data_IF_601016815077
#
_entry.id   IF_601016815077
#
_cell.length_a   1.000
_cell.length_b   1.000
_cell.length_c   1.000
_cell.angle_alpha   90.00
_cell.angle_beta   90.00
_cell.angle_gamma   90.00
#
_symmetry.space_group_name_H-M   'P 1'
#
loop_
_entity.id
_entity.type
_entity.pdbx_description
1 polymer ?
#
# COMPACT_ATOMS: atom_id res chain seq x y z
N UNK A 1 12.56 -1.77 28.44
CA UNK A 1 11.30 -2.07 27.57
C UNK A 1 11.62 -1.68 26.04
N UNK A 2 12.50 -2.16 25.14
CA UNK A 2 12.90 -2.17 24.25
C UNK A 2 11.82 -2.78 23.09
N UNK A 3 10.76 -1.59 22.58
CA UNK A 3 9.31 -2.27 21.77
C UNK A 3 10.22 -2.18 20.16
N UNK A 4 10.81 -3.08 19.68
CA UNK A 4 11.04 -3.09 18.19
C UNK A 4 9.69 -3.62 17.43
N UNK A 5 9.16 -2.30 17.13
CA UNK A 5 7.97 -2.65 16.44
C UNK A 5 8.66 -2.13 14.94
N UNK A 6 9.13 -3.34 14.15
CA UNK A 6 9.30 -3.08 12.91
C UNK A 6 8.29 -3.09 11.80
N UNK A 7 7.52 -2.25 11.55
CA UNK A 7 6.50 -2.18 10.61
C UNK A 7 7.25 -3.03 9.43
N UNK A 8 6.22 -4.34 8.55
CA UNK A 8 6.59 -4.76 7.98
C UNK A 8 6.57 -4.24 6.57
N UNK A 9 7.72 -3.36 6.08
CA UNK A 9 7.89 -2.68 5.06
C UNK A 9 8.25 -4.22 3.85
N UNK A 10 7.56 -4.79 3.06
CA UNK A 10 7.01 -5.58 2.13
C UNK A 10 7.52 -5.04 0.62
N UNK A 11 9.03 -4.77 0.38
CA UNK A 11 9.36 -4.70 -0.98
C UNK A 11 9.23 -6.04 -1.72
N UNK A 12 8.52 -6.23 -2.36
CA UNK A 12 8.08 -7.36 -3.20
C UNK A 12 8.83 -7.17 -5.11
N UNK A 13 9.87 -7.37 -4.49
CA UNK A 13 11.21 -6.60 -5.81
C UNK A 13 12.16 -7.64 -6.07
N UNK A 14 11.39 -8.41 -7.55
CA UNK A 14 12.15 -9.02 -8.61
C UNK A 14 12.79 -8.02 -9.40
N UNK A 15 13.56 -8.03 -10.29
CA UNK A 15 13.91 -7.53 -11.09
C UNK A 15 12.84 -7.44 -12.17
N UNK A 16 12.08 -6.85 -12.35
CA UNK A 16 11.87 -6.16 -13.82
C UNK A 16 11.44 -4.94 -14.65
N UNK A 17 11.46 -5.24 -15.97
CA UNK A 17 12.36 -4.32 -16.79
C UNK A 17 10.93 -3.77 -17.11
N UNK A 18 10.48 -2.36 -16.33
CA UNK A 18 9.39 -1.62 -16.63
C UNK A 18 9.07 -0.63 -15.84
N UNK A 19 8.22 0.34 -15.14
CA UNK A 19 7.77 0.97 -13.86
C UNK A 19 6.84 0.04 -13.55
N UNK A 20 7.27 0.42 -12.35
CA UNK A 20 7.03 -0.90 -10.97
C UNK A 20 5.89 0.66 -10.03
N UNK A 21 5.52 -0.69 -9.89
CA UNK A 21 4.16 0.43 -8.97
C UNK A 21 4.09 -0.39 -7.16
N UNK A 22 4.87 0.37 -6.35
CA UNK A 22 4.63 0.20 -4.87
C UNK A 22 3.13 0.79 -4.28
N UNK A 23 2.79 0.22 -3.03
CA UNK A 23 1.75 0.36 -2.51
C UNK A 23 2.22 0.47 -0.90
N UNK A 24 2.11 1.79 -0.48
CA UNK A 24 2.74 2.14 0.89
C UNK A 24 1.03 2.71 1.61
N UNK A 25 0.48 1.84 3.11
CA UNK A 25 0.06 2.67 3.77
C UNK A 25 0.49 3.62 4.67
N UNK A 26 -0.21 4.55 4.94
CA UNK A 26 0.73 5.56 6.17
C UNK A 26 -0.89 5.15 7.21
N UNK A 27 -0.31 4.79 8.34
CA UNK A 27 -1.46 4.28 9.55
C UNK A 27 -1.53 6.16 10.23
N UNK A 28 -2.26 6.34 10.99
CA UNK A 28 -2.68 7.79 11.62
C UNK A 28 -1.63 7.76 12.85
N UNK A 29 -0.71 8.32 12.63
CA UNK A 29 0.04 8.69 14.32
C UNK A 29 -1.21 8.53 15.75
N UNK A 30 -0.84 7.43 16.14
CA UNK A 30 -1.96 6.36 17.32
C UNK A 30 -2.95 6.00 17.16
N UNK A 31 -2.82 5.46 15.73
CA UNK A 31 -3.57 3.59 15.59
C UNK A 31 -4.57 3.68 16.36
N UNK A 32 -5.77 4.41 16.62
CA UNK A 32 -7.06 4.64 17.32
C UNK A 32 -8.16 5.31 16.10
N UNK A 33 -7.90 5.99 14.95
CA UNK A 33 -9.06 6.84 14.28
C UNK A 33 -9.25 6.26 12.96
N UNK A 34 -10.53 6.48 12.31
CA UNK A 34 -10.73 6.20 11.57
C UNK A 34 -10.29 7.20 9.88
N UNK A 35 -9.42 6.56 9.48
CA UNK A 35 -8.71 6.89 8.01
C UNK A 35 -7.53 7.12 8.08
N UNK A 36 -6.95 5.92 7.70
CA UNK A 36 -5.42 5.62 7.31
C UNK A 36 -5.59 6.29 5.55
N UNK A 37 -4.47 6.23 5.12
CA UNK A 37 -4.31 6.43 4.21
C UNK A 37 -3.06 5.12 2.90
N UNK A 38 -3.89 4.87 1.83
CA UNK A 38 -2.65 4.35 1.23
C UNK A 38 -2.62 5.07 -0.05
N UNK A 39 -1.09 5.18 -0.16
CA UNK A 39 -0.52 6.02 -1.54
C UNK A 39 0.05 4.87 -2.54
N UNK A 40 -0.16 5.07 -3.38
CA UNK A 40 0.54 3.95 -4.59
C UNK A 40 1.72 5.24 -5.35
N UNK A 41 3.01 4.23 -5.44
CA UNK A 41 3.82 5.15 -5.74
C UNK A 41 4.69 4.52 -7.10
N UNK A 42 4.94 5.05 -7.78
CA UNK A 42 5.60 4.98 -9.46
C UNK A 42 6.99 4.77 -9.06
N UNK A 43 8.01 3.42 -9.22
CA UNK A 43 9.01 3.43 -9.67
C UNK A 43 9.54 3.35 -10.99
N UNK A 44 10.94 4.53 -10.86
CA UNK A 44 11.54 4.46 -12.23
C UNK A 44 12.95 3.34 -11.71
N UNK A 45 12.41 2.28 -12.53
CA UNK A 45 13.55 1.12 -12.35
C UNK A 45 14.85 1.64 -12.91
N UNK A 46 15.09 2.62 -13.76
CA UNK A 46 16.47 3.11 -14.18
C UNK A 46 17.57 3.88 -13.11
N UNK A 47 16.24 4.68 -12.22
CA UNK A 47 17.40 5.21 -11.36
C UNK A 47 17.00 5.17 -10.13
N UNK A 48 15.68 4.57 -9.61
CA UNK A 48 15.12 4.15 -8.22
C UNK A 48 14.70 5.06 -7.71
N UNK A 49 14.00 5.93 -8.68
CA UNK A 49 13.21 7.08 -8.23
C UNK A 49 11.60 6.78 -7.43
N UNK A 50 11.09 7.47 -6.48
CA UNK A 50 9.95 6.90 -5.97
C UNK A 50 8.95 8.23 -6.44
N UNK A 51 7.88 7.85 -7.17
CA UNK A 51 7.19 9.65 -8.14
C UNK A 51 5.50 9.14 -6.94
N UNK A 52 5.17 9.67 -6.02
CA UNK A 52 3.88 9.34 -5.33
C UNK A 52 2.68 9.70 -6.14
N UNK A 53 1.67 8.76 -6.49
CA UNK A 53 0.68 9.09 -6.99
C UNK A 53 -0.84 9.34 -6.32
N UNK A 54 -1.37 9.23 -6.78
CA UNK A 54 -3.05 9.77 -6.22
C UNK A 54 -3.70 8.81 -5.02
N UNK A 55 -3.81 9.71 -3.81
CA UNK A 55 -3.82 8.79 -2.58
C UNK A 55 -5.13 8.52 -2.49
N UNK A 56 -5.71 7.58 -1.71
CA UNK A 56 -7.17 6.51 -1.30
C UNK A 56 -7.26 6.37 0.28
N UNK A 57 -8.63 6.79 0.25
CA UNK A 57 -8.97 6.21 2.11
C UNK A 57 -8.26 4.92 2.24
N UNK A 58 -7.58 4.48 3.54
CA UNK A 58 -6.85 3.11 4.11
C UNK A 58 -7.74 3.13 5.39
N UNK A 59 -7.15 1.77 5.37
CA UNK A 59 -7.44 1.08 7.28
C UNK A 59 -7.11 2.20 7.95
N UNK A 60 -7.36 2.65 9.24
CA UNK A 60 -7.00 3.22 10.16
C UNK A 60 -5.37 2.54 10.52
N UNK A 61 -5.85 1.50 10.73
CA UNK A 61 -4.46 0.22 11.55
C UNK A 61 -4.36 -0.65 10.29
N UNK A 62 -3.35 -0.14 8.99
CA UNK A 62 -2.92 -1.01 8.16
C UNK A 62 -1.65 -1.69 8.82
N UNK A 63 -1.82 -3.25 8.85
CA UNK A 63 -0.88 -4.69 9.25
C UNK A 63 -0.54 -5.20 8.13
N UNK A 64 -0.95 -5.25 6.95
CA UNK A 64 -0.67 -6.24 5.62
C UNK A 64 -1.36 -5.47 4.24
N UNK A 65 -0.75 -5.70 2.90
CA UNK A 65 -1.13 -5.37 2.01
C UNK A 65 -1.23 -5.98 1.17
N UNK A 66 -1.74 -6.50 0.32
CA UNK A 66 -1.24 -7.58 -0.54
C UNK A 66 -2.24 -7.53 -2.08
N UNK A 67 -1.21 -7.23 -2.86
CA UNK A 67 -1.68 -7.15 -4.30
C UNK A 67 -1.93 -8.97 -4.94
N UNK A 68 -3.36 -8.79 -5.91
CA UNK A 68 -3.54 -10.15 -6.69
C UNK A 68 -2.68 -10.42 -7.41
N UNK A 69 -2.64 -11.42 -7.75
CA UNK A 69 -1.43 -12.36 -8.74
C UNK A 69 -1.57 -11.63 -10.44
N UNK A 70 -3.14 -11.11 -10.27
CA UNK A 70 -3.80 -10.73 -11.88
C UNK A 70 -2.80 -9.24 -11.80
N UNK A 71 -2.45 -8.17 -10.60
CA UNK A 71 -2.43 -6.63 -10.56
C UNK A 71 -4.06 -6.16 -10.84
N UNK A 72 -4.87 -6.82 -10.40
CA UNK A 72 -5.90 -6.22 -10.63
C UNK A 72 -6.40 -5.33 -9.87
N UNK A 73 -6.05 -5.91 -8.37
CA UNK A 73 -7.00 -6.06 -7.35
C UNK A 73 -5.85 -5.87 -5.88
N UNK A 74 -5.96 -4.87 -5.02
CA UNK A 74 -5.12 -4.96 -3.84
C UNK A 74 -5.88 -4.86 -2.71
N UNK A 75 -5.61 -5.66 -1.26
CA UNK A 75 -6.46 -5.52 -0.31
C UNK A 75 -5.58 -5.17 0.90
N UNK A 76 -6.23 -4.78 2.06
CA UNK A 76 -5.76 -4.16 3.02
C UNK A 76 -6.56 -4.78 4.41
N UNK A 77 -5.72 -4.83 4.94
CA UNK A 77 -6.15 -5.73 6.82
C UNK A 77 -5.75 -4.33 7.65
N UNK A 78 -7.20 -4.02 8.28
CA UNK A 78 -7.28 -3.38 9.67
C UNK A 78 -6.88 -4.02 11.23
N UNK A 79 -6.18 -4.45 11.74
CA UNK A 79 -5.61 -4.60 12.95
C UNK A 79 -6.72 -4.69 14.19
N UNK A 80 -6.92 -3.39 14.14
CA UNK A 80 -7.95 -2.66 15.54
C UNK A 80 -9.18 -3.07 15.22
N UNK A 81 -10.21 -2.87 14.08
CA UNK A 81 -11.31 -3.51 13.44
C UNK A 81 -11.58 -4.54 12.80
N UNK A 82 -10.36 -5.41 12.72
CA UNK A 82 -10.56 -6.42 12.19
C UNK A 82 -11.31 -6.98 10.65
N UNK A 83 -11.02 -5.82 10.03
CA UNK A 83 -11.57 -5.41 8.80
C UNK A 83 -11.09 -5.63 7.87
N UNK A 84 -11.37 -5.59 6.25
CA UNK A 84 -10.57 -5.68 4.87
C UNK A 84 -10.90 -5.16 4.18
N UNK A 85 -10.15 -4.32 3.30
CA UNK A 85 -10.63 -3.04 2.63
C UNK A 85 -9.77 -4.00 1.22
N UNK A 86 -11.05 -3.52 0.04
CA UNK A 86 -10.45 -3.87 -1.25
C UNK A 86 -10.37 -2.30 -2.31
N UNK A 87 -9.47 -2.87 -3.08
CA UNK A 87 -9.13 -1.61 -3.90
C UNK A 87 -9.13 -2.30 -5.65
N UNK A 88 -9.43 -1.61 -6.51
CA UNK A 88 -9.01 -1.95 -7.54
C UNK A 88 -7.66 -0.96 -7.93
N UNK A 89 -6.88 -1.79 -8.72
CA UNK A 89 -5.90 -0.92 -9.11
C UNK A 89 -5.76 -1.05 -10.72
N UNK A 90 -5.89 0.31 -11.15
CA UNK A 90 -6.03 0.99 -12.61
C UNK A 90 -4.37 0.35 -13.20
N UNK A 91 -4.69 -0.31 -14.76
CA UNK A 91 -3.39 -0.96 -14.86
C UNK A 91 -2.36 -0.67 -15.49
N UNK A 92 -2.66 0.71 -16.34
CA UNK A 92 -1.79 1.71 -16.83
C UNK A 92 -0.91 2.88 -15.43
N UNK A 93 -1.88 3.37 -14.70
CA UNK A 93 -1.54 4.40 -13.69
C UNK A 93 -0.89 3.66 -12.69
N UNK A 94 -1.60 2.47 -11.95
CA UNK A 94 -0.94 2.15 -10.82
C UNK A 94 -2.39 2.78 -9.68
N UNK A 95 -3.03 3.73 -10.34
CA UNK A 95 -3.95 4.64 -9.32
C UNK A 95 -5.19 3.67 -8.63
N UNK A 96 -5.62 3.37 -7.45
CA UNK A 96 -6.19 2.76 -6.56
C UNK A 96 -7.44 3.47 -6.78
N UNK A 97 -8.77 2.83 -6.69
CA UNK A 97 -10.18 3.05 -6.63
C UNK A 97 -10.79 1.68 -5.44
N UNK A 98 -11.46 2.28 -4.14
CA UNK A 98 -12.12 1.94 -3.64
C UNK A 98 -13.35 0.78 -4.27
N UNK A 99 -13.49 -0.93 -3.36
CA UNK A 99 -14.41 -1.77 -4.40
C UNK A 99 -15.27 -1.76 -3.42
#
# INVERSE_FOLDING_TARGET
MVSCGGGASSVIGGPRKGAEVLYAAFVTPNGGGPGGTIVPMSLNTSSGALTALSPVGGPGNAVKIVVDSSRTSLYSSDFNTGMLYAYSIHPASGNLTPS
#
